data_IF_296243091385
#
_entry.id   IF_296243091385
#
_cell.length_a   1.000
_cell.length_b   1.000
_cell.length_c   1.000
_cell.angle_alpha   90.00
_cell.angle_beta   90.00
_cell.angle_gamma   90.00
#
_symmetry.space_group_name_H-M   'P 1'
#
loop_
_entity.id
_entity.type
_entity.pdbx_description
1 polymer ?
#
# COMPACT_ATOMS: atom_id res chain seq x y z
N UNK A 1 -18.32 -8.71 -1.74
CA UNK A 1 -17.23 -9.91 -2.48
C UNK A 1 -16.30 -11.13 -1.47
N UNK A 2 -15.33 -10.13 -0.05
CA UNK A 2 -15.13 -11.11 0.36
C UNK A 2 -16.08 -11.79 1.24
N UNK A 3 -16.96 -11.46 2.13
CA UNK A 3 -17.66 -12.05 2.66
C UNK A 3 -18.20 -13.53 2.02
N UNK A 4 -18.90 -13.04 0.81
CA UNK A 4 -19.32 -14.44 0.01
C UNK A 4 -18.05 -15.33 -0.45
N UNK A 5 -17.01 -15.11 -0.74
CA UNK A 5 -15.74 -15.00 -0.85
C UNK A 5 -15.04 -16.37 0.44
N UNK A 6 -15.72 -15.86 1.53
CA UNK A 6 -15.30 -16.07 3.04
C UNK A 6 -16.83 -17.25 3.18
N UNK A 7 -17.76 -17.06 2.83
CA UNK A 7 -18.95 -18.24 3.01
C UNK A 7 -18.53 -19.34 2.29
N UNK A 8 -18.14 -18.98 1.10
CA UNK A 8 -17.74 -20.45 0.07
C UNK A 8 -16.91 -20.90 0.12
N UNK A 9 -15.86 -20.43 0.71
CA UNK A 9 -14.78 -21.26 1.05
C UNK A 9 -14.29 -21.56 2.70
N UNK A 10 -14.66 -20.86 3.20
CA UNK A 10 -14.66 -21.38 4.78
C UNK A 10 -16.28 -20.79 5.83
N UNK A 11 -16.97 -21.88 5.17
CA UNK A 11 -18.24 -21.29 5.67
C UNK A 11 -18.40 -21.99 7.02
N UNK A 12 -17.17 -22.47 8.00
CA UNK A 12 -17.75 -22.22 9.43
C UNK A 12 -16.82 -21.59 10.37
N UNK A 13 -16.02 -20.93 9.27
CA UNK A 13 -14.74 -19.24 9.91
C UNK A 13 -16.46 -18.44 10.09
N UNK A 14 -15.65 -17.51 11.48
CA UNK A 14 -16.30 -16.93 11.79
C UNK A 14 -15.60 -15.15 11.16
N UNK A 15 -16.36 -14.16 11.45
CA UNK A 15 -15.64 -13.00 10.91
C UNK A 15 -14.40 -12.87 11.68
N UNK A 16 -13.44 -12.47 11.58
CA UNK A 16 -12.52 -12.29 11.90
C UNK A 16 -11.94 -10.92 12.25
N UNK A 17 -10.81 -10.07 12.27
CA UNK A 17 -10.47 -8.75 12.03
C UNK A 17 -10.10 -8.02 13.39
N UNK A 18 -9.81 -6.43 13.78
CA UNK A 18 -10.31 -5.49 14.56
C UNK A 18 -10.52 -4.69 14.42
N UNK A 19 -10.99 -3.59 15.25
CA UNK A 19 -10.85 -2.03 15.27
C UNK A 19 -9.60 -1.50 14.50
N UNK A 20 -8.45 -1.74 15.24
CA UNK A 20 -6.88 -1.57 15.17
C UNK A 20 -7.00 -1.81 13.02
N UNK A 21 -6.97 -2.71 13.17
CA UNK A 21 -7.15 -3.51 11.23
C UNK A 21 -8.03 -2.56 10.21
N UNK A 22 -9.25 -2.20 10.81
CA UNK A 22 -10.00 -1.78 10.22
C UNK A 22 -10.02 0.03 10.16
N UNK A 23 -9.34 0.40 11.02
CA UNK A 23 -8.64 1.94 11.61
C UNK A 23 -7.41 2.31 10.40
N UNK A 24 -6.24 1.15 10.67
CA UNK A 24 -5.52 1.33 9.65
C UNK A 24 -5.82 0.93 8.29
N UNK A 25 -6.76 0.05 7.78
CA UNK A 25 -6.97 -0.32 6.04
C UNK A 25 -8.15 0.84 5.74
N UNK A 26 -8.46 1.70 6.44
CA UNK A 26 -9.31 2.82 6.51
C UNK A 26 -8.46 4.45 6.44
N UNK A 27 -7.61 4.68 7.27
CA UNK A 27 -6.64 5.55 6.88
C UNK A 27 -5.57 5.14 5.48
N UNK A 28 -5.25 4.22 5.36
CA UNK A 28 -4.28 3.39 4.73
C UNK A 28 -5.20 4.25 2.74
N UNK A 29 -6.93 3.09 2.87
CA UNK A 29 -7.35 3.76 1.51
C UNK A 29 -7.96 4.78 1.13
N UNK A 30 -8.23 5.66 2.39
CA UNK A 30 -8.94 7.09 2.37
C UNK A 30 -7.56 8.23 1.99
N UNK A 31 -6.20 7.95 2.58
CA UNK A 31 -5.43 8.95 2.37
C UNK A 31 -4.71 8.75 0.92
N UNK A 32 -4.37 7.31 0.28
CA UNK A 32 -3.92 6.61 -0.71
C UNK A 32 -4.98 7.60 -1.76
N UNK A 33 -6.50 7.56 -1.55
CA UNK A 33 -6.82 7.91 -2.85
C UNK A 33 -7.02 9.43 -2.96
N UNK A 34 -6.89 10.14 -1.56
CA UNK A 34 -6.54 11.57 -1.21
C UNK A 34 -5.55 12.14 -2.14
N UNK A 35 -4.08 11.53 -2.02
CA UNK A 35 -3.26 11.53 -2.70
C UNK A 35 -2.69 11.13 -4.39
N UNK A 36 -3.37 10.20 -4.30
CA UNK A 36 -3.33 10.13 -5.97
C UNK A 36 -4.47 11.02 -7.37
N UNK A 37 -5.45 12.16 -6.36
CA UNK A 37 -5.87 12.99 -6.94
C UNK A 37 -4.65 13.58 -7.84
N UNK A 38 -3.64 14.30 -7.58
CA UNK A 38 -2.13 14.76 -7.56
C UNK A 38 -1.24 14.22 -7.59
N UNK A 39 -1.13 12.79 -7.73
CA UNK A 39 0.00 12.11 -7.87
C UNK A 39 0.00 10.82 -9.08
N UNK A 40 0.93 11.13 -9.76
CA UNK A 40 0.97 10.17 -10.99
C UNK A 40 0.84 8.60 -10.48
N UNK A 41 0.72 7.30 -11.24
CA UNK A 41 0.91 6.02 -10.59
C UNK A 41 1.95 5.78 -10.36
N UNK A 42 3.26 5.74 -11.07
CA UNK A 42 4.35 5.63 -10.96
C UNK A 42 5.28 6.21 -9.34
N UNK A 43 4.80 7.98 -9.58
CA UNK A 43 5.49 8.13 -8.35
C UNK A 43 4.56 8.42 -6.86
N UNK A 44 3.19 7.74 -7.02
CA UNK A 44 2.63 7.11 -5.85
C UNK A 44 2.69 6.02 -5.07
N UNK A 45 2.91 5.08 -6.28
CA UNK A 45 3.31 3.37 -5.93
C UNK A 45 4.72 3.90 -4.80
N UNK A 46 6.08 4.14 -5.67
CA UNK A 46 7.01 4.31 -5.12
C UNK A 46 6.85 4.72 -3.75
N UNK A 47 6.48 6.29 -3.29
CA UNK A 47 6.22 6.58 -2.20
C UNK A 47 5.50 6.18 -1.20
N UNK A 48 4.60 5.30 -1.51
CA UNK A 48 4.03 4.31 -0.78
C UNK A 48 4.70 3.24 -0.23
N UNK A 49 4.93 2.14 -1.48
CA UNK A 49 5.47 0.91 -0.85
C UNK A 49 7.39 1.50 -0.41
N UNK A 50 8.14 3.01 -0.85
CA UNK A 50 9.21 3.28 0.00
C UNK A 50 8.60 3.59 1.53
N UNK A 51 7.25 3.91 1.42
CA UNK A 51 7.31 4.40 3.21
C UNK A 51 6.75 3.07 4.24
N UNK A 52 6.02 2.32 3.11
CA UNK A 52 5.83 0.90 3.61
C UNK A 52 6.97 -0.17 4.27
N UNK A 53 8.22 -0.21 3.76
CA UNK A 53 9.10 -0.72 3.70
C UNK A 53 10.13 0.09 4.87
N UNK A 54 10.16 0.87 5.10
CA UNK A 54 10.22 2.15 6.14
C UNK A 54 9.93 2.44 7.36
N UNK A 55 8.53 1.60 7.11
CA UNK A 55 7.57 1.34 8.44
C UNK A 55 7.91 0.32 9.21
N UNK A 56 7.96 -1.14 8.16
CA UNK A 56 8.41 -2.02 8.74
C UNK A 56 9.54 -2.18 9.40
N UNK A 57 10.64 -1.60 9.03
CA UNK A 57 12.07 -1.64 8.67
C UNK A 57 12.21 -0.94 10.59
N UNK A 58 11.36 -0.05 10.75
CA UNK A 58 11.81 1.15 11.63
C UNK A 58 11.06 0.33 13.33
N UNK A 59 10.04 -0.19 12.39
CA UNK A 59 9.03 -1.30 13.78
C UNK A 59 9.84 -1.90 14.45
N UNK A 60 10.63 -3.11 13.59
CA UNK A 60 11.54 -4.63 13.82
C UNK A 60 12.73 -3.35 14.28
N UNK A 61 13.06 -2.51 14.10
CA UNK A 61 14.34 -1.76 14.80
C UNK A 61 13.99 -1.36 16.35
N UNK A 62 12.63 -0.60 16.58
CA UNK A 62 12.47 -0.65 17.34
C UNK A 62 12.24 -1.42 18.43
N UNK A 63 11.90 -2.98 18.06
CA UNK A 63 11.34 -4.16 18.29
C UNK A 63 12.64 -4.80 19.13
N UNK A 64 13.91 -4.65 18.51
CA UNK A 64 15.43 -4.42 18.90
C UNK A 64 15.96 -5.80 17.80
N UNK A 65 14.84 -5.57 16.82
CA UNK A 65 15.99 -6.67 15.82
C UNK A 65 17.15 -5.98 15.12
N UNK A 66 18.47 -6.47 15.26
CA UNK A 66 19.41 -6.29 14.73
C UNK A 66 19.76 -6.72 13.53
N UNK A 67 19.73 -6.06 12.85
CA UNK A 67 20.13 -6.01 11.25
C UNK A 67 21.75 -5.91 11.03
N UNK A 68 21.67 -6.30 10.00
CA UNK A 68 23.37 -6.40 9.18
C UNK A 68 23.63 -5.78 8.51
N UNK A 69 24.75 -4.96 8.26
CA UNK A 69 25.02 -3.32 7.55
C UNK A 69 24.63 -3.68 5.92
N UNK A 70 24.25 -4.89 5.43
CA UNK A 70 23.50 -4.91 4.06
C UNK A 70 22.37 -4.21 3.86
N UNK A 71 21.85 -4.88 5.15
CA UNK A 71 20.09 -4.08 5.85
C UNK A 71 19.98 -3.14 5.96
N UNK A 72 20.55 -2.29 6.51
CA UNK A 72 21.53 -0.79 6.38
C UNK A 72 21.41 -0.30 6.00
N UNK A 73 22.66 -0.01 5.28
CA UNK A 73 22.55 0.78 4.00
C UNK A 73 21.53 0.28 2.73
N UNK A 74 21.13 -0.87 2.59
CA UNK A 74 19.67 -0.85 1.60
C UNK A 74 18.72 -0.11 2.09
N UNK A 75 18.39 0.19 3.41
CA UNK A 75 17.30 0.77 3.93
C UNK A 75 17.32 2.49 3.83
N UNK A 76 18.85 2.84 3.82
CA UNK A 76 19.49 4.05 3.98
C UNK A 76 19.24 4.76 2.28
N UNK A 77 19.91 3.93 1.55
CA UNK A 77 19.80 4.30 -0.06
C UNK A 77 18.33 4.27 -0.73
N UNK A 78 17.60 3.38 -0.31
CA UNK A 78 16.04 3.09 0.04
C UNK A 78 15.52 4.51 0.33
N UNK A 79 15.66 4.76 1.84
CA UNK A 79 15.33 6.41 1.85
C UNK A 79 16.15 8.00 1.22
N UNK A 80 17.06 7.48 0.46
CA UNK A 80 18.11 8.64 -0.31
C UNK A 80 16.85 8.80 -1.02
N UNK A 81 16.93 7.30 -1.97
CA UNK A 81 16.32 7.56 -3.16
C UNK A 81 14.73 8.49 -3.14
N UNK A 82 14.18 8.21 -1.81
CA UNK A 82 12.94 8.68 -1.37
C UNK A 82 12.93 10.25 -1.24
N UNK A 83 14.23 10.94 -0.79
CA UNK A 83 14.55 12.39 -1.02
C UNK A 83 14.94 12.92 -2.17
N UNK A 84 15.80 12.26 -2.65
CA UNK A 84 15.75 12.63 -4.13
C UNK A 84 14.63 12.55 -5.10
N UNK A 85 13.79 12.20 -4.87
CA UNK A 85 12.38 11.98 -5.49
C UNK A 85 11.40 13.40 -5.01
N UNK A 86 11.55 13.81 -3.65
CA UNK A 86 10.98 14.47 -3.18
C UNK A 86 11.43 16.00 -3.09
N UNK A 87 12.79 16.30 -3.39
CA UNK A 87 13.85 17.57 -3.54
C UNK A 87 13.11 18.65 -4.22
N UNK A 88 13.05 19.54 -4.29
CA UNK A 88 12.25 20.44 -4.99
C UNK A 88 13.05 20.88 -6.52
N UNK A 89 12.04 21.40 -7.13
CA UNK A 89 12.48 21.13 -8.97
C UNK A 89 11.57 21.49 -9.68
N UNK A 90 11.70 21.67 -10.70
CA UNK A 90 10.68 21.69 -11.95
C UNK A 90 9.74 19.92 -11.98
N UNK A 91 10.37 18.65 -11.89
CA UNK A 91 9.85 17.23 -11.90
C UNK A 91 9.65 17.11 -10.84
N UNK A 92 9.84 17.90 -9.55
CA UNK A 92 9.35 17.23 -8.10
C UNK A 92 7.65 17.07 -8.05
N UNK A 93 7.25 15.99 -7.46
CA UNK A 93 6.01 15.65 -7.54
C UNK A 93 4.96 16.84 -5.96
N UNK A 94 3.83 17.20 -5.95
CA UNK A 94 3.56 17.60 -5.49
C UNK A 94 4.01 17.21 -3.39
N UNK A 95 4.70 18.17 -2.52
CA UNK A 95 4.95 17.81 -1.84
C UNK A 95 3.68 17.50 -0.45
N UNK A 96 2.71 18.07 -0.93
CA UNK A 96 1.16 17.88 0.63
C UNK A 96 1.07 16.28 -0.26
N UNK A 97 0.61 15.90 -1.21
CA UNK A 97 0.27 14.92 -1.51
C UNK A 97 1.22 13.93 -1.65
N UNK A 98 2.66 13.68 -1.62
CA UNK A 98 3.61 12.90 -1.72
C UNK A 98 3.70 12.49 0.28
N UNK A 99 3.53 13.65 1.04
CA UNK A 99 3.70 13.11 2.55
C UNK A 99 2.28 12.47 2.85
N UNK A 100 0.89 13.00 1.85
CA UNK A 100 -0.12 11.87 2.07
C UNK A 100 0.09 10.65 2.30
N UNK A 101 0.57 10.48 0.51
CA UNK A 101 0.88 9.33 -0.03
C UNK A 101 1.94 8.50 1.57
N UNK A 102 2.47 8.76 1.79
CA UNK A 102 3.78 8.65 2.92
C UNK A 102 2.78 7.77 4.01
N UNK A 103 2.41 8.89 4.74
CA UNK A 103 1.08 8.31 5.40
C UNK A 103 0.13 6.92 5.46
N UNK A 104 -0.14 6.92 3.97
CA UNK A 104 -1.05 6.50 3.45
C UNK A 104 -0.52 5.02 3.44
N UNK A 105 1.29 4.82 3.32
CA UNK A 105 2.24 3.97 3.30
C UNK A 105 2.77 3.12 4.95
N UNK A 106 3.00 4.70 5.91
CA UNK A 106 2.61 4.09 7.36
C UNK A 106 1.69 3.56 7.51
N UNK A 107 0.10 3.54 7.22
CA UNK A 107 -0.97 3.09 7.95
C UNK A 107 -1.19 1.79 6.80
N UNK A 108 -0.43 1.53 6.07
CA UNK A 108 -0.71 0.07 4.90
C UNK A 108 0.56 -0.72 5.82
N UNK A 109 1.58 -0.71 6.42
CA UNK A 109 2.89 -0.99 7.00
C UNK A 109 2.16 -1.31 8.39
N UNK A 110 1.75 -0.41 9.03
CA UNK A 110 0.79 -0.73 10.24
C UNK A 110 0.08 -1.98 10.16
N UNK A 111 -1.09 -2.09 9.15
CA UNK A 111 -1.84 -2.38 8.84
C UNK A 111 -1.23 -4.28 8.69
N UNK A 112 -0.39 -3.97 7.80
CA UNK A 112 0.70 -5.33 7.58
C UNK A 112 1.15 -5.98 9.09
N UNK A 113 2.13 -4.85 9.61
CA UNK A 113 1.88 -5.84 10.88
C UNK A 113 1.07 -6.11 11.62
N UNK A 114 0.07 -5.77 12.18
CA UNK A 114 -1.40 -6.31 12.60
C UNK A 114 -1.58 -7.57 12.23
N UNK A 115 -1.89 -7.99 10.93
CA UNK A 115 -1.89 -8.76 9.86
C UNK A 115 -1.26 -10.26 10.22
N UNK A 116 0.33 -9.97 10.97
CA UNK A 116 1.25 -10.84 10.63
C UNK A 116 1.24 -11.87 11.55
N UNK A 117 1.27 -13.03 11.05
CA UNK A 117 1.32 -14.39 11.73
C UNK A 117 -0.78 -14.57 12.06
N UNK A 118 -1.26 -13.91 11.32
CA UNK A 118 -2.84 -14.46 10.86
C UNK A 118 -2.75 -15.76 10.68
N UNK A 119 -3.96 -16.70 11.25
CA UNK A 119 -4.25 -18.06 11.04
C UNK A 119 -5.63 -17.79 9.89
N UNK A 120 -6.17 -17.01 9.43
CA UNK A 120 -6.91 -16.48 9.22
C UNK A 120 -7.21 -15.21 8.56
N UNK A 121 -6.04 -15.22 7.47
CA UNK A 121 -6.33 -13.99 6.48
C UNK A 121 -7.32 -13.38 5.83
N UNK A 122 -8.40 -14.43 5.39
CA UNK A 122 -8.83 -13.71 4.23
C UNK A 122 -10.32 -13.24 5.44
N UNK A 123 -10.68 -14.10 6.46
CA UNK A 123 -11.84 -13.68 7.61
C UNK A 123 -11.50 -12.29 8.42
N UNK A 124 -10.12 -12.31 8.72
CA UNK A 124 -9.56 -11.14 9.34
C UNK A 124 -9.82 -9.65 8.78
N UNK A 125 -9.10 -10.15 7.35
CA UNK A 125 -9.50 -9.12 6.13
C UNK A 125 -10.79 -8.13 5.87
N UNK A 126 -11.67 -9.36 5.98
CA UNK A 126 -13.37 -9.33 5.60
C UNK A 126 -13.81 -8.78 7.05
N UNK A 127 -13.44 -9.36 7.94
CA UNK A 127 -13.68 -8.07 9.34
C UNK A 127 -13.00 -7.08 9.62
N UNK A 128 -11.87 -6.78 8.64
CA UNK A 128 -11.27 -5.44 9.00
C UNK A 128 -11.91 -4.15 7.86
N UNK A 129 -12.30 -4.68 6.92
CA UNK A 129 -13.46 -4.11 6.03
C UNK A 129 -14.65 -3.63 6.72
N UNK A 130 -15.13 -4.60 7.16
CA UNK A 130 -16.56 -3.98 8.11
C UNK A 130 -16.07 -3.28 9.16
N UNK A 131 -15.14 -2.82 9.86
CA UNK A 131 -14.80 -2.85 10.63
C UNK A 131 -14.42 -1.25 10.29
N UNK A 132 -14.18 -0.81 8.86
CA UNK A 132 -13.56 0.21 8.42
C UNK A 132 -14.96 1.52 8.07
N UNK A 133 -16.09 0.45 7.62
CA UNK A 133 -17.43 1.22 7.48
C UNK A 133 -18.07 2.24 8.34
N UNK A 134 -17.83 1.99 9.44
CA UNK A 134 -18.18 3.14 10.58
C UNK A 134 -17.92 4.48 9.82
N UNK A 135 -16.01 4.52 9.86
CA UNK A 135 -15.14 5.12 9.36
C UNK A 135 -15.61 5.88 7.86
N UNK A 136 -15.94 4.98 7.38
CA UNK A 136 -16.32 5.27 5.64
C UNK A 136 -17.85 6.04 5.90
N UNK A 137 -18.89 5.72 6.49
CA UNK A 137 -20.11 6.29 6.57
C UNK A 137 -19.81 7.79 7.59
N UNK A 138 -19.21 8.07 8.29
CA UNK A 138 -18.72 9.66 8.93
C UNK A 138 -18.07 10.25 7.78
N UNK A 139 -17.04 9.92 7.10
CA UNK A 139 -16.64 10.47 5.54
C UNK A 139 -17.44 10.69 5.08
N UNK A 140 -18.44 9.95 4.87
CA UNK A 140 -19.48 10.02 3.50
C UNK A 140 -20.59 11.26 3.80
N UNK A 141 -21.07 11.23 5.41
CA UNK A 141 -22.13 12.23 6.31
C UNK A 141 -21.27 13.49 6.17
N UNK A 142 -20.04 13.38 6.37
CA UNK A 142 -18.86 14.64 6.59
C UNK A 142 -18.98 15.44 4.48
N UNK A 143 -19.01 14.88 3.84
CA UNK A 143 -19.16 15.06 2.22
C UNK A 143 -20.16 15.42 2.03
N UNK A 144 -21.70 15.18 2.36
CA UNK A 144 -23.01 15.25 2.35
C UNK A 144 -23.43 16.81 3.21
N UNK A 145 -22.49 17.35 3.88
CA UNK A 145 -23.01 17.64 4.76
C UNK A 145 -22.55 19.14 4.00
N UNK A 146 -21.25 19.48 3.25
CA UNK A 146 -20.62 19.83 2.75
C UNK A 146 -21.36 20.04 1.00
N UNK A 147 -20.38 20.65 0.05
CA UNK A 147 -20.91 20.83 -1.47
C UNK A 147 -21.79 19.56 -1.83
N UNK A 148 -21.53 18.18 -1.42
CA UNK A 148 -21.68 16.85 -1.63
C UNK A 148 -21.22 16.28 -2.32
N UNK A 149 -21.16 15.12 -2.38
CA UNK A 149 -20.10 14.32 -3.26
C UNK A 149 -20.71 14.52 -4.83
N UNK A 150 -20.15 14.74 -5.86
CA UNK A 150 -20.29 14.91 -7.53
C UNK A 150 -20.17 13.03 -7.83
N UNK A 151 -21.84 12.54 -7.97
CA UNK A 151 -21.91 10.79 -8.02
C UNK A 151 -21.77 10.84 -9.35
N UNK A 152 -20.89 10.82 -10.07
CA UNK A 152 -21.33 9.90 -11.36
C UNK A 152 -21.33 8.50 -11.86
N UNK A 153 -21.92 8.45 -12.90
CA UNK A 153 -21.89 6.81 -13.15
C UNK A 153 -20.55 6.19 -13.33
N UNK A 154 -19.74 6.64 -14.22
CA UNK A 154 -18.12 6.32 -13.99
C UNK A 154 -17.37 6.15 -12.90
N UNK A 155 -17.41 7.18 -12.12
CA UNK A 155 -17.24 7.39 -10.72
C UNK A 155 -17.64 5.89 -10.22
N UNK A 156 -18.64 5.55 -9.91
CA UNK A 156 -19.20 4.74 -9.47
C UNK A 156 -18.70 3.00 -10.10
N UNK A 157 -18.87 2.71 -11.29
CA UNK A 157 -17.91 1.87 -11.94
C UNK A 157 -16.56 1.69 -11.79
N UNK A 158 -15.88 2.98 -11.50
CA UNK A 158 -14.25 2.79 -11.18
C UNK A 158 -14.27 2.50 -9.54
N UNK A 159 -14.91 2.84 -8.94
CA UNK A 159 -15.23 2.31 -7.13
C UNK A 159 -15.37 0.97 -7.25
N UNK A 160 -16.68 0.19 -7.78
CA UNK A 160 -16.75 -0.69 -7.93
C UNK A 160 -15.65 -1.67 -8.41
N UNK A 161 -14.71 -0.96 -9.76
CA UNK A 161 -13.85 -2.02 -9.87
C UNK A 161 -12.77 -1.96 -9.35
N UNK A 162 -12.28 -1.13 -8.75
CA UNK A 162 -10.91 -0.94 -7.66
C UNK A 162 -11.62 -2.07 -6.55
N UNK A 163 -12.72 -1.88 -5.58
CA UNK A 163 -13.21 -2.09 -4.33
C UNK A 163 -13.36 -3.71 -5.02
N UNK A 164 -14.09 -4.52 -5.96
CA UNK A 164 -14.20 -5.59 -6.33
C UNK A 164 -12.93 -6.39 -6.91
N UNK A 165 -12.48 -5.47 -7.77
CA UNK A 165 -11.85 -6.68 -9.08
C UNK A 165 -10.13 -6.31 -7.97
N UNK A 166 -9.77 -5.21 -7.57
CA UNK A 166 -8.63 -4.75 -7.76
C UNK A 166 -8.08 -4.66 -5.90
N UNK A 167 -9.43 -4.85 -5.30
CA UNK A 167 -9.10 -5.23 -3.43
C UNK A 167 -9.72 -6.52 -3.51
N UNK A 168 -10.51 -6.73 -3.61
CA UNK A 168 -11.24 -7.85 -3.75
C UNK A 168 -10.82 -9.37 -3.69
N UNK A 169 -10.13 -9.45 -5.32
CA UNK A 169 -10.22 -10.48 -6.25
C UNK A 169 -7.96 -10.75 -6.14
N UNK A 170 -7.64 -9.36 -5.82
CA UNK A 170 -6.34 -9.25 -5.50
C UNK A 170 -6.12 -10.00 -4.21
N UNK A 171 -6.68 -9.24 -3.21
CA UNK A 171 -6.35 -9.98 -1.67
C UNK A 171 -6.76 -11.59 -1.74
N UNK A 172 -7.84 -11.69 -2.54
CA UNK A 172 -8.19 -13.16 -2.46
C UNK A 172 -6.99 -14.19 -3.39
N UNK A 173 -6.48 -13.75 -4.38
CA UNK A 173 -5.73 -14.31 -5.02
C UNK A 173 -3.73 -14.57 -4.29
N UNK A 174 -3.75 -12.96 -4.09
CA UNK A 174 -2.53 -12.83 -2.87
C UNK A 174 -2.22 -13.69 -2.11
N UNK A 175 -3.52 -13.86 -1.23
CA UNK A 175 -3.48 -14.79 0.38
C UNK A 175 -3.38 -16.67 -0.18
N UNK A 176 -3.76 -16.75 -1.51
CA UNK A 176 -3.54 -18.13 -1.95
C UNK A 176 -1.93 -18.27 -2.60
N UNK A 177 -1.07 -17.15 -3.14
CA UNK A 177 -0.29 -17.69 -3.65
C UNK A 177 0.75 -17.11 -2.13
N UNK A 178 0.28 -15.93 -1.26
CA UNK A 178 1.86 -16.05 -0.06
C UNK A 178 2.15 -16.78 0.83
N UNK A 179 0.97 -18.15 0.84
CA UNK A 179 1.34 -18.87 1.34
C UNK A 179 2.03 -20.27 0.73
N UNK A 180 2.11 -19.78 -0.54
CA UNK A 180 3.10 -20.96 -0.91
C UNK A 180 4.83 -20.21 -1.78
N UNK A 181 4.98 -19.27 -0.86
CA UNK A 181 5.88 -18.41 -1.32
C UNK A 181 6.98 -18.50 0.03
N UNK A 182 8.03 -18.05 0.35
CA UNK A 182 8.35 -17.42 1.66
C UNK A 182 8.59 -16.35 1.34
N UNK A 183 8.46 -15.61 2.92
CA UNK A 183 8.42 -14.35 2.85
C UNK A 183 9.26 -13.51 2.50
N UNK A 184 10.44 -13.41 1.80
CA UNK A 184 11.21 -12.69 1.46
C UNK A 184 11.12 -13.03 -0.42
N UNK A 185 10.46 -14.01 -0.72
CA UNK A 185 10.19 -14.05 -2.19
C UNK A 185 9.14 -13.11 -2.38
N UNK A 186 7.93 -13.57 -1.43
CA UNK A 186 6.48 -12.63 -1.22
C UNK A 186 7.04 -10.69 -0.96
N UNK A 187 7.87 -10.15 -0.38
CA UNK A 187 8.68 -8.97 -0.25
C UNK A 187 9.23 -8.58 -2.01
N UNK A 188 9.95 -9.58 -2.36
CA UNK A 188 10.70 -9.30 -3.43
C UNK A 188 9.50 -9.13 -4.81
N UNK A 189 8.64 -9.94 -4.80
CA UNK A 189 7.76 -9.70 -5.31
C UNK A 189 6.78 -8.43 -5.43
N UNK A 190 6.79 -7.68 -4.34
CA UNK A 190 5.97 -6.46 -3.75
C UNK A 190 7.36 -5.30 -4.75
N UNK A 191 8.15 -5.30 -5.28
CA UNK A 191 9.50 -4.42 -5.52
C UNK A 191 8.55 -4.46 -7.56
N UNK A 192 8.05 -5.13 -7.07
CA UNK A 192 8.02 -4.86 -8.90
C UNK A 192 6.34 -4.01 -9.15
N UNK A 193 5.67 -3.75 -7.88
CA UNK A 193 4.17 -3.13 -7.88
C UNK A 193 4.47 -1.82 -8.77
N UNK A 194 6.06 -1.06 -8.24
CA UNK A 194 6.13 0.83 -8.36
C UNK A 194 6.38 0.74 -10.68
N UNK A 195 7.11 -0.80 -10.67
CA UNK A 195 7.62 -0.69 -12.11
C UNK A 195 5.74 -0.99 -12.81
N UNK A 196 5.50 -1.87 -12.34
CA UNK A 196 4.55 -2.56 -13.22
C UNK A 196 3.10 -1.10 -13.01
N UNK A 197 3.06 -0.15 -12.14
CA UNK A 197 2.18 0.59 -11.71
C UNK A 197 2.77 2.41 -12.80
N UNK A 198 4.28 2.31 -12.64
CA UNK A 198 4.73 3.46 -13.49
C UNK A 198 4.32 2.79 -15.08
N UNK A 199 4.59 2.03 -15.35
CA UNK A 199 4.40 1.20 -16.78
C UNK A 199 2.89 1.58 -17.10
N UNK A 200 1.85 1.17 -16.54
CA UNK A 200 0.43 1.39 -16.57
C UNK A 200 0.13 2.70 -16.11
N UNK A 201 0.76 3.68 -15.77
CA UNK A 201 0.57 4.79 -15.90
C UNK A 201 0.84 5.67 -16.93
N UNK A 202 1.81 5.24 -17.81
CA UNK A 202 2.34 5.69 -19.23
C UNK A 202 1.16 4.93 -20.36
N UNK A 203 0.60 3.45 -20.03
CA UNK A 203 0.41 3.43 -21.08
C UNK A 203 -1.04 3.75 -20.90
N UNK A 204 -1.81 3.34 -20.16
CA UNK A 204 -3.05 3.52 -19.73
C UNK A 204 -3.76 4.99 -19.54
N UNK A 205 -2.92 6.19 -18.86
CA UNK A 205 -3.16 7.17 -18.57
C UNK A 205 -2.20 7.98 -19.19
N UNK A 206 -1.40 8.09 -19.58
CA UNK A 206 -0.43 8.77 -20.74
C UNK A 206 0.60 9.79 -19.92
N UNK A 207 0.88 9.20 -18.90
CA UNK A 207 2.00 10.16 -17.67
C UNK A 207 3.28 9.91 -18.88
N UNK A 208 4.57 11.13 -18.27
CA UNK A 208 5.63 10.57 -18.93
C UNK A 208 6.10 10.02 -17.29
N UNK A 209 7.50 9.61 -18.00
CA UNK A 209 8.40 9.25 -16.83
C UNK A 209 9.48 9.98 -16.75
N UNK A 210 9.52 10.80 -15.71
CA UNK A 210 10.22 11.90 -15.51
C UNK A 210 11.93 11.28 -15.29
N UNK A 211 13.02 11.76 -15.59
CA UNK A 211 14.69 10.91 -15.49
C UNK A 211 14.45 10.90 -13.90
N UNK A 212 13.54 12.13 -12.86
CA UNK A 212 14.07 11.82 -11.45
C UNK A 212 13.19 11.00 -10.97
N UNK A 213 11.87 10.52 -11.32
CA UNK A 213 11.37 9.06 -11.13
C UNK A 213 12.23 7.80 -11.70
N UNK A 214 12.53 7.63 -12.64
CA UNK A 214 13.53 6.57 -13.27
C UNK A 214 14.63 6.24 -11.98
N UNK A 215 15.37 7.29 -11.95
CA UNK A 215 16.76 7.56 -10.88
C UNK A 215 16.14 7.47 -9.12
N UNK A 216 14.78 7.47 -9.11
CA UNK A 216 14.65 7.44 -7.68
C UNK A 216 14.34 5.99 -7.69
N UNK A 217 14.01 5.64 -8.71
CA UNK A 217 12.78 4.18 -8.60
C UNK A 217 14.21 3.34 -8.53
N UNK A 218 15.48 3.18 -9.18
CA UNK A 218 16.30 2.75 -9.25
C UNK A 218 16.72 2.69 -7.78
N UNK A 219 17.21 3.65 -7.43
CA UNK A 219 17.66 3.85 -6.15
C UNK A 219 16.98 3.60 -4.47
N UNK A 220 15.77 3.62 -4.57
CA UNK A 220 14.85 2.78 -3.63
C UNK A 220 14.46 1.49 -3.62
N UNK A 221 14.11 0.86 -5.63
CA UNK A 221 14.16 -0.55 -5.15
C UNK A 221 15.33 -1.31 -5.29
N UNK A 222 15.97 -0.57 -5.82
CA UNK A 222 18.07 -1.66 -5.53
C UNK A 222 18.18 -1.41 -3.99
N UNK A 223 17.85 -0.57 -2.81
CA UNK A 223 18.47 -0.27 -1.65
C UNK A 223 17.30 -1.03 -0.60
N UNK A 224 15.93 -1.49 -1.50
CA UNK A 224 15.23 -2.07 -0.83
C UNK A 224 15.53 -4.06 -1.22
N UNK A 225 16.16 -4.14 -2.12
CA UNK A 225 16.56 -5.49 -2.91
C UNK A 225 17.49 -5.86 -2.27
N UNK A 226 18.77 -5.12 -2.17
CA UNK A 226 19.96 -5.10 -1.34
C UNK A 226 19.62 -5.32 0.17
N UNK A 227 18.57 -4.87 1.09
CA UNK A 227 18.03 -5.06 2.42
C UNK A 227 17.56 -6.37 2.43
N UNK A 228 16.54 -6.56 1.24
CA UNK A 228 15.61 -8.04 1.45
C UNK A 228 16.82 -9.20 1.19
N UNK A 229 17.88 -9.20 0.42
CA UNK A 229 18.89 -10.35 -0.22
C UNK A 229 20.18 -10.00 0.97
N UNK A 230 19.95 -9.45 2.12
CA UNK A 230 20.79 -9.96 2.96
C UNK A 230 20.21 -10.94 3.90
N UNK A 231 20.94 -12.11 4.35
CA UNK A 231 20.55 -13.53 5.34
C UNK A 231 20.09 -12.74 6.59
N UNK A 232 19.37 -12.98 7.02
CA UNK A 232 18.96 -12.87 8.86
C UNK A 232 20.52 -13.25 9.46
N UNK A 233 21.02 -12.33 10.25
CA UNK A 233 21.81 -12.91 11.25
C UNK A 233 21.30 -13.69 12.28
#
# INVERSE_FOLDING_TARGET
>A
FLLILLRLRAPRQGLGGSWKGGLALFLYAWLFSVAYVQLGAGVGALVLFGAVQMTMFLYAWIRGERFSGRVMGGMLMAFAGLVLLLLPGAAAPPLASSLVMALAGVAWGAYSLLGKGSLRPLADTAGNFLFSLPLLLLLAAGLVVGDGPVVGTSGVLYALASGVLASGAGYAVWYGVVRQVSAQQAATMQLSVPVIASLGGVWLLGETLSLRLLVASVVVLGGVGLALSARRV
#
